data_IF_651016726091
#
_entry.id   IF_651016726091
#
_cell.length_a   1.000
_cell.length_b   1.000
_cell.length_c   1.000
_cell.angle_alpha   90.00
_cell.angle_beta   90.00
_cell.angle_gamma   90.00
#
_symmetry.space_group_name_H-M   'P 1'
#
loop_
_entity.id
_entity.type
_entity.pdbx_description
1 polymer ?
#
# COMPACT_ATOMS: atom_id res chain seq x y z
N UNK A 1 -6.33 -17.93 -14.39
CA UNK A 1 -5.90 -17.40 -13.08
C UNK A 1 -6.71 -16.33 -14.42
N UNK A 2 -7.96 -16.38 -14.59
CA UNK A 2 -8.86 -14.62 -15.45
C UNK A 2 -9.87 -14.43 -14.95
N UNK A 3 -10.75 -15.49 -14.40
CA UNK A 3 -12.42 -15.02 -13.72
C UNK A 3 -13.16 -14.26 -12.76
N UNK A 4 -12.08 -14.70 -11.49
CA UNK A 4 -12.24 -14.58 -9.94
C UNK A 4 -12.14 -13.04 -9.58
N UNK A 5 -11.05 -12.07 -10.73
CA UNK A 5 -10.68 -11.07 -10.32
C UNK A 5 -11.48 -9.85 -10.71
N UNK A 6 -12.30 -10.37 -11.31
CA UNK A 6 -12.91 -9.12 -12.40
C UNK A 6 -14.24 -8.91 -11.49
N UNK A 7 -14.89 -9.27 -10.62
CA UNK A 7 -15.69 -8.96 -9.62
C UNK A 7 -15.51 -10.08 -8.52
N UNK A 8 -14.13 -9.72 -7.62
CA UNK A 8 -14.31 -9.87 -6.17
C UNK A 8 -15.18 -9.51 -4.82
N UNK A 9 -15.99 -8.70 -5.60
CA UNK A 9 -16.63 -8.00 -4.24
C UNK A 9 -17.84 -8.97 -4.13
N UNK A 10 -18.14 -9.77 -5.52
CA UNK A 10 -19.74 -10.51 -5.11
C UNK A 10 -19.57 -11.60 -4.51
N UNK A 11 -17.94 -12.18 -3.77
CA UNK A 11 -18.05 -13.33 -3.01
C UNK A 11 -17.63 -12.47 -1.43
N UNK A 12 -17.64 -11.25 -1.34
CA UNK A 12 -17.50 -10.58 -0.09
C UNK A 12 -18.96 -9.51 0.85
N UNK A 13 -18.76 -9.82 2.02
CA UNK A 13 -19.89 -9.13 2.73
C UNK A 13 -19.44 -7.71 3.03
N UNK A 14 -20.38 -6.93 3.77
CA UNK A 14 -19.69 -5.87 4.17
C UNK A 14 -18.56 -5.38 4.95
N UNK A 15 -18.70 -6.72 5.73
CA UNK A 15 -17.51 -6.60 6.88
C UNK A 15 -16.34 -6.89 6.44
N UNK A 16 -16.70 -7.89 5.21
CA UNK A 16 -14.83 -8.51 4.76
C UNK A 16 -14.48 -7.16 4.11
N UNK A 17 -15.26 -6.50 3.56
CA UNK A 17 -14.85 -5.31 2.30
C UNK A 17 -14.80 -4.16 2.95
N UNK A 18 -15.04 -3.74 4.24
CA UNK A 18 -15.27 -2.73 4.56
C UNK A 18 -13.55 -2.46 5.30
N UNK A 19 -13.06 -1.44 4.99
CA UNK A 19 -11.84 -0.70 5.69
C UNK A 19 -10.57 -1.71 4.31
N UNK A 20 -11.36 -2.16 3.52
CA UNK A 20 -10.05 -2.84 2.41
C UNK A 20 -9.71 -1.35 1.68
N UNK A 21 -8.73 -1.79 1.06
CA UNK A 21 -8.11 -0.63 -0.29
C UNK A 21 -8.65 -1.22 -1.57
N UNK A 22 -9.02 -0.56 -2.26
CA UNK A 22 -8.96 -0.73 -3.98
C UNK A 22 -8.62 0.52 -4.56
N UNK A 23 -8.22 -0.05 -5.91
CA UNK A 23 -8.26 0.97 -7.22
C UNK A 23 -9.24 0.60 -8.12
N UNK A 24 -9.70 1.72 -7.90
CA UNK A 24 -10.82 2.02 -9.11
C UNK A 24 -10.13 2.83 -10.67
N UNK A 25 -10.16 2.00 -11.86
CA UNK A 25 -9.81 2.44 -13.39
C UNK A 25 -11.36 3.08 -13.70
N UNK A 26 -11.36 3.90 -14.20
CA UNK A 26 -12.71 4.01 -15.35
C UNK A 26 -12.26 5.00 -16.83
N UNK A 27 -12.51 5.21 -17.99
CA UNK A 27 -13.22 6.10 -18.95
C UNK A 27 -11.48 5.30 -19.83
N UNK A 28 -11.65 4.09 -19.54
CA UNK A 28 -10.19 3.56 -20.27
C UNK A 28 -9.06 4.02 -19.80
N UNK A 29 -9.17 4.13 -18.44
CA UNK A 29 -7.59 4.03 -17.43
C UNK A 29 -7.59 5.87 -17.51
N UNK A 30 -7.96 6.55 -17.85
CA UNK A 30 -7.78 8.38 -18.05
C UNK A 30 -7.95 8.33 -16.37
N UNK A 31 -8.63 7.88 -15.50
CA UNK A 31 -9.02 8.37 -14.22
C UNK A 31 -8.70 6.33 -13.66
N UNK A 32 -8.42 6.83 -12.64
CA UNK A 32 -7.07 5.76 -11.67
C UNK A 32 -7.43 6.47 -10.11
N UNK A 33 -8.08 6.09 -9.05
CA UNK A 33 -8.25 6.77 -8.17
C UNK A 33 -7.84 5.11 -6.93
N UNK A 34 -7.27 5.48 -6.20
CA UNK A 34 -6.81 4.47 -4.85
C UNK A 34 -7.05 5.12 -3.89
N UNK A 35 -8.25 4.36 -3.13
CA UNK A 35 -9.18 4.48 -2.02
C UNK A 35 -9.21 3.40 -1.04
N UNK A 36 -9.23 3.66 0.52
CA UNK A 36 -10.14 3.03 1.59
C UNK A 36 -11.40 2.50 1.37
N UNK A 37 -11.87 1.81 1.71
CA UNK A 37 -13.36 1.70 1.55
C UNK A 37 -14.51 2.18 2.93
N UNK A 38 -15.04 2.90 2.73
CA UNK A 38 -15.46 3.20 4.05
C UNK A 38 -16.53 3.31 4.30
N UNK A 39 -17.77 2.96 5.49
CA UNK A 39 -19.44 2.97 5.84
C UNK A 39 -19.23 4.32 4.68
N UNK A 40 -20.59 4.14 3.84
CA UNK A 40 -21.19 5.33 3.86
C UNK A 40 -22.90 5.63 4.30
N UNK A 41 -23.86 6.00 3.57
CA UNK A 41 -25.22 6.02 4.22
C UNK A 41 -25.41 4.71 3.86
N UNK A 42 -26.41 4.00 4.74
CA UNK A 42 -27.01 2.58 4.86
C UNK A 42 -25.53 1.58 4.94
N UNK A 43 -26.19 0.49 3.91
CA UNK A 43 -25.16 -0.56 4.04
C UNK A 43 -24.47 -0.40 2.87
N UNK A 44 -23.96 0.56 2.54
CA UNK A 44 -22.84 1.23 1.35
C UNK A 44 -21.49 1.21 1.94
N UNK A 45 -20.62 1.14 0.89
CA UNK A 45 -19.03 1.26 1.08
C UNK A 45 -18.55 1.84 -0.32
N UNK A 46 -18.09 2.69 0.27
CA UNK A 46 -17.06 3.94 -1.10
C UNK A 46 -15.82 4.81 -0.20
N UNK A 47 -15.87 5.84 -1.27
CA UNK A 47 -14.81 6.65 -0.70
C UNK A 47 -15.32 8.00 0.37
N UNK A 48 -14.47 8.32 1.27
CA UNK A 48 -15.01 9.91 1.73
C UNK A 48 -15.21 10.72 1.05
N UNK A 49 -14.59 11.10 -0.31
CA UNK A 49 -14.95 11.99 -1.13
C UNK A 49 -16.17 11.61 -2.10
N UNK A 50 -17.45 11.86 -2.22
CA UNK A 50 -18.74 11.64 -2.92
C UNK A 50 -18.66 11.40 -4.52
N UNK A 51 -17.87 11.74 -5.04
CA UNK A 51 -17.69 12.16 -6.60
C UNK A 51 -16.39 12.60 -6.97
N UNK A 52 -15.66 12.11 -7.70
CA UNK A 52 -14.55 13.00 -8.67
C UNK A 52 -14.85 12.50 -10.57
N UNK A 53 -14.87 13.77 -11.43
CA UNK A 53 -15.09 14.09 -12.33
C UNK A 53 -16.71 13.26 -13.04
N UNK A 54 -17.73 13.95 -11.93
CA UNK A 54 -19.21 12.68 -12.07
C UNK A 54 -18.63 11.61 -11.71
N UNK A 55 -18.32 10.92 -10.98
CA UNK A 55 -18.25 9.66 -10.99
C UNK A 55 -18.35 9.16 -9.42
N UNK A 56 -19.40 8.31 -9.39
CA UNK A 56 -19.75 8.69 -8.02
C UNK A 56 -19.09 7.58 -7.11
N UNK A 57 -18.38 7.80 -6.14
CA UNK A 57 -17.36 6.95 -5.52
C UNK A 57 -17.58 7.08 -3.60
N UNK A 58 -18.59 8.03 -3.06
CA UNK A 58 -18.94 7.97 -1.98
C UNK A 58 -19.34 6.42 -1.54
N UNK A 59 -20.47 5.92 -2.28
CA UNK A 59 -21.03 4.89 -2.95
C UNK A 59 -20.75 3.52 -3.77
N UNK A 60 -19.48 3.26 -3.87
CA UNK A 60 -19.00 2.62 -4.77
C UNK A 60 -20.11 0.73 -4.78
N UNK A 61 -19.82 0.17 -3.53
CA UNK A 61 -20.55 -0.68 -3.22
C UNK A 61 -21.79 -0.48 -2.38
N UNK A 62 -23.01 -1.54 -2.71
CA UNK A 62 -23.52 -1.88 -1.88
C UNK A 62 -24.00 -3.09 -0.99
N UNK A 63 -24.70 -3.60 -0.33
CA UNK A 63 -25.22 -4.67 0.21
C UNK A 63 -26.18 -5.11 -0.46
N UNK A 64 -26.00 -6.37 -1.20
CA UNK A 64 -27.64 -7.15 -1.73
C UNK A 64 -28.10 -7.81 -0.78
N UNK A 65 -29.49 -8.19 -1.36
CA UNK A 65 -30.84 -8.53 -0.19
C UNK A 65 -29.90 -10.09 0.32
N UNK A 66 -28.98 -10.40 -0.37
CA UNK A 66 -28.45 -11.91 -0.37
C UNK A 66 -27.04 -11.64 0.80
N UNK A 67 -26.81 -10.40 1.31
CA UNK A 67 -25.71 -10.20 1.71
C UNK A 67 -24.27 -9.84 1.30
N UNK A 68 -24.41 -10.00 0.49
CA UNK A 68 -22.94 -9.92 -0.43
C UNK A 68 -22.91 -8.47 -1.54
N UNK A 69 -21.99 -7.70 -1.62
CA UNK A 69 -21.60 -6.85 -1.91
C UNK A 69 -21.98 -6.76 -3.53
N UNK A 70 -22.69 -5.82 -4.15
CA UNK A 70 -22.58 -5.25 -5.22
C UNK A 70 -22.23 -3.79 -5.68
N UNK A 71 -21.50 -3.74 -7.17
CA UNK A 71 -21.10 -2.78 -7.62
C UNK A 71 -22.63 -1.30 -7.23
N UNK A 72 -22.47 -0.26 -7.06
CA UNK A 72 -23.25 0.28 -7.79
C UNK A 72 -23.54 1.00 -9.24
N UNK A 73 -24.50 1.56 -9.48
CA UNK A 73 -24.79 1.89 -10.37
C UNK A 73 -24.00 2.87 -11.33
N UNK A 74 -22.89 2.76 -11.78
CA UNK A 74 -21.60 3.78 -12.52
C UNK A 74 -22.26 4.16 -13.79
N UNK A 75 -21.52 5.62 -14.06
CA UNK A 75 -22.05 5.68 -15.65
C UNK A 75 -20.95 5.79 -16.34
N UNK A 76 -19.62 5.13 -16.09
CA UNK A 76 -18.87 4.31 -16.97
C UNK A 76 -18.65 3.03 -16.60
N UNK A 77 -17.49 2.40 -17.51
CA UNK A 77 -17.56 0.83 -17.37
C UNK A 77 -15.81 1.00 -16.37
N UNK A 78 -15.97 0.31 -15.18
CA UNK A 78 -14.75 0.60 -14.43
C UNK A 78 -14.46 -0.98 -13.90
N UNK A 79 -12.79 -0.98 -13.97
CA UNK A 79 -12.41 -2.15 -13.44
C UNK A 79 -11.89 -1.46 -11.99
N UNK A 80 -11.98 -2.23 -11.05
CA UNK A 80 -11.54 -2.42 -9.78
C UNK A 80 -10.56 -3.57 -9.03
N UNK A 81 -9.78 -3.20 -8.28
CA UNK A 81 -8.85 -4.37 -8.19
C UNK A 81 -8.83 -4.16 -6.30
N UNK A 82 -8.88 -5.18 -5.66
CA UNK A 82 -8.33 -5.17 -4.60
C UNK A 82 -6.70 -5.16 -4.12
N UNK A 83 -6.40 -4.16 -3.13
CA UNK A 83 -4.88 -3.43 -2.98
C UNK A 83 -4.96 -4.38 -1.52
N UNK A 84 -3.44 -4.46 -1.43
CA UNK A 84 -2.67 -5.39 0.11
C UNK A 84 -3.73 -3.97 1.40
N UNK A 85 -3.68 -4.58 2.39
CA UNK A 85 -4.30 -3.65 3.49
C UNK A 85 -3.27 -2.88 4.07
N UNK A 86 -2.10 -3.09 3.71
CA UNK A 86 -1.20 -1.85 4.10
C UNK A 86 -0.96 -1.21 2.32
N UNK A 87 -0.93 0.08 2.72
CA UNK A 87 -0.44 0.80 1.43
C UNK A 87 1.22 0.51 1.19
N UNK A 88 1.41 0.55 0.33
CA UNK A 88 2.82 0.54 0.01
C UNK A 88 2.99 1.94 0.06
N UNK A 89 2.45 2.97 0.18
CA UNK A 89 2.65 3.97 0.51
C UNK A 89 1.54 4.80 1.71
N UNK A 90 2.31 5.43 2.54
CA UNK A 90 1.52 6.32 3.70
C UNK A 90 0.80 7.48 3.03
N UNK A 91 -0.60 7.56 3.06
CA UNK A 91 -0.87 8.58 2.67
C UNK A 91 -0.28 10.31 3.54
N UNK A 92 -0.40 11.35 3.02
CA UNK A 92 0.30 12.45 3.66
C UNK A 92 -0.50 13.61 3.31
N UNK A 93 -1.96 13.94 3.72
CA UNK A 93 -2.93 15.12 3.36
C UNK A 93 -2.53 16.29 3.70
N UNK A 94 -1.04 16.07 4.31
CA UNK A 94 -0.87 17.84 5.43
C UNK A 94 0.25 18.41 4.80
N UNK A 95 0.70 19.69 4.19
CA UNK A 95 1.56 19.30 3.09
C UNK A 95 2.95 19.46 4.06
N UNK A 96 2.60 19.88 5.25
CA UNK A 96 3.80 20.40 6.45
C UNK A 96 4.40 18.93 7.03
N UNK A 97 3.39 18.02 6.70
CA UNK A 97 3.47 16.74 6.87
C UNK A 97 4.91 15.90 5.70
N UNK A 98 5.16 16.54 4.70
CA UNK A 98 5.78 15.84 3.79
C UNK A 98 7.53 16.09 4.03
N UNK A 99 8.25 15.10 4.02
CA UNK A 99 9.51 15.05 3.69
C UNK A 99 10.22 14.60 2.66
N UNK A 100 11.77 14.80 2.75
CA UNK A 100 12.49 14.12 1.84
C UNK A 100 12.18 12.23 1.58
N UNK A 101 12.37 12.24 0.25
CA UNK A 101 12.09 10.88 -0.33
C UNK A 101 10.25 10.26 -0.31
N UNK A 102 9.29 11.49 0.16
CA UNK A 102 8.05 11.17 0.01
C UNK A 102 7.84 11.49 -2.15
N UNK A 103 6.60 11.01 -2.11
CA UNK A 103 6.12 11.54 -3.89
C UNK A 103 5.25 13.19 -3.87
N UNK A 104 5.25 13.52 -3.88
CA UNK A 104 4.34 15.11 -3.80
C UNK A 104 3.61 14.80 -5.29
N UNK A 105 2.23 14.82 -5.04
CA UNK A 105 1.15 14.28 -6.45
C UNK A 105 0.59 16.41 -6.20
N UNK A 106 0.20 16.08 -7.88
CA UNK A 106 -0.13 17.51 -7.32
C UNK A 106 -1.96 17.41 -8.05
N UNK A 107 -2.23 18.49 -7.68
CA UNK A 107 -3.81 18.22 -8.05
C UNK A 107 -4.06 17.75 -9.38
N UNK A 108 -3.28 17.91 -10.12
CA UNK A 108 -3.79 17.54 -11.98
C UNK A 108 -3.69 16.12 -12.26
N UNK A 109 -2.80 15.39 -10.63
CA UNK A 109 -2.02 13.96 -10.69
C UNK A 109 -1.20 13.87 -11.10
N UNK A 110 -0.05 14.71 -11.11
CA UNK A 110 1.44 14.84 -11.71
C UNK A 110 1.86 14.02 -10.61
N UNK A 111 3.38 13.22 -10.15
CA UNK A 111 4.03 12.65 -9.25
C UNK A 111 5.58 13.26 -9.37
N UNK A 112 5.82 13.72 -8.23
CA UNK A 112 7.27 13.94 -8.54
C UNK A 112 7.83 13.85 -6.81
N UNK A 113 9.20 13.42 -7.03
CA UNK A 113 9.66 12.50 -5.87
C UNK A 113 10.61 13.75 -5.02
N UNK A 114 9.95 13.69 -3.63
CA UNK A 114 10.55 15.20 -2.96
C UNK A 114 12.10 15.01 -2.99
N UNK A 115 12.69 15.43 -3.25
CA UNK A 115 14.24 15.62 -2.85
C UNK A 115 14.31 16.27 -1.43
N UNK A 116 13.96 17.63 -1.27
CA UNK A 116 14.08 18.20 -0.13
C UNK A 116 13.27 19.14 0.05
N UNK A 117 13.54 19.75 1.67
CA UNK A 117 12.68 20.76 2.20
C UNK A 117 13.25 21.71 2.98
N UNK A 118 12.52 23.22 2.09
CA UNK A 118 13.11 24.32 2.44
C UNK A 118 12.98 24.46 3.89
N UNK A 119 13.90 26.02 3.94
CA UNK A 119 13.54 26.23 5.53
C UNK A 119 12.91 27.16 5.80
N UNK A 120 12.01 27.46 4.67
CA UNK A 120 10.44 27.94 4.52
C UNK A 120 9.20 27.23 4.07
N UNK A 121 9.85 25.64 4.36
CA UNK A 121 8.84 24.80 4.42
C UNK A 121 8.08 24.52 2.87
N UNK A 122 9.08 24.87 2.12
CA UNK A 122 8.75 23.88 0.57
C UNK A 122 8.77 23.06 0.14
N UNK A 123 8.67 22.64 -0.66
CA UNK A 123 8.88 20.94 -1.23
C UNK A 123 9.91 21.21 -2.62
N UNK A 124 10.86 21.01 -2.81
CA UNK A 124 12.21 20.29 -3.64
C UNK A 124 11.85 19.34 -4.22
N UNK A 125 11.22 19.06 -5.41
CA UNK A 125 10.93 17.82 -5.94
C UNK A 125 12.07 17.98 -7.39
N UNK A 126 12.33 16.83 -7.99
CA UNK A 126 13.53 16.45 -8.75
C UNK A 126 12.43 16.35 -10.16
N UNK A 127 12.56 16.89 -11.35
CA UNK A 127 11.67 16.42 -12.99
C UNK A 127 12.98 16.58 -13.59
N UNK A 128 12.96 15.73 -14.32
CA UNK A 128 14.08 15.43 -15.57
C UNK A 128 15.68 15.91 -15.26
N UNK A 129 16.05 15.44 -13.87
CA UNK A 129 17.23 15.44 -13.13
C UNK A 129 17.19 16.60 -12.18
N UNK A 130 16.36 17.57 -12.66
CA UNK A 130 16.61 19.21 -12.06
C UNK A 130 15.81 19.24 -10.99
N UNK A 131 16.22 19.77 -9.79
CA UNK A 131 15.32 19.80 -8.42
C UNK A 131 14.62 21.33 -8.71
N UNK A 132 13.42 21.63 -8.84
CA UNK A 132 12.38 22.81 -8.78
C UNK A 132 11.44 22.79 -7.48
N UNK A 133 10.99 24.09 -7.26
CA UNK A 133 10.26 23.99 -5.92
C UNK A 133 8.85 23.98 -6.87
N UNK A 134 8.09 23.39 -5.95
CA UNK A 134 6.24 23.28 -6.29
C UNK A 134 5.55 24.30 -5.21
N UNK A 135 4.76 25.01 -5.89
CA UNK A 135 4.14 25.83 -5.17
C UNK A 135 2.97 24.70 -4.56
N UNK A 136 2.74 25.38 -3.38
CA UNK A 136 1.92 24.42 -2.15
C UNK A 136 0.49 24.22 -2.60
N UNK A 137 -0.42 25.65 -3.38
CA UNK A 137 -1.43 25.72 -4.08
C UNK A 137 -1.44 24.62 -4.86
N UNK A 138 -0.58 23.56 -5.23
CA UNK A 138 -0.49 22.41 -6.25
C UNK A 138 -0.88 21.16 -5.44
N UNK A 139 -0.52 21.00 -4.42
CA UNK A 139 -0.51 20.04 -3.43
C UNK A 139 -1.99 19.54 -3.15
N UNK A 140 -2.27 18.54 -3.87
CA UNK A 140 -3.32 17.38 -3.60
C UNK A 140 -3.16 16.49 -1.93
N UNK A 141 -2.13 15.99 -1.88
CA UNK A 141 -1.39 15.00 -1.27
C UNK A 141 -0.22 14.46 -1.78
N UNK A 142 0.84 14.07 -0.58
CA UNK A 142 1.94 12.81 -0.76
C UNK A 142 1.96 11.65 -0.65
N UNK A 143 2.62 10.98 -0.88
CA UNK A 143 2.48 9.51 -0.99
C UNK A 143 4.26 9.29 -0.15
N UNK A 144 4.50 9.05 0.62
CA UNK A 144 5.19 8.40 1.95
C UNK A 144 5.70 6.87 1.66
N UNK A 145 6.46 6.44 1.18
CA UNK A 145 6.63 5.27 0.50
C UNK A 145 6.82 4.60 2.36
N UNK A 146 5.76 3.58 2.56
CA UNK A 146 5.90 3.04 3.77
C UNK A 146 7.14 2.43 3.58
N UNK A 147 7.58 2.73 5.56
CA UNK A 147 9.31 1.71 5.73
C UNK A 147 9.15 0.18 5.09
N UNK A 148 10.28 0.32 4.59
CA UNK A 148 10.26 -0.98 3.98
C UNK A 148 9.80 -1.89 4.65
N UNK A 149 8.41 -3.28 4.85
CA UNK A 149 8.12 -4.11 5.95
C UNK A 149 9.45 -4.94 5.70
N UNK A 150 10.06 -4.45 7.58
CA UNK A 150 11.26 -6.00 7.14
C UNK A 150 10.66 -7.08 8.10
N UNK A 151 11.12 -8.07 8.22
CA UNK A 151 10.37 -9.24 9.35
C UNK A 151 10.67 -8.69 10.53
N UNK A 152 9.80 -8.22 11.49
CA UNK A 152 10.11 -8.19 13.47
C UNK A 152 9.39 -9.04 14.00
N UNK A 153 8.95 -10.15 13.81
CA UNK A 153 8.39 -11.03 15.11
C UNK A 153 8.39 -12.61 14.21
N UNK A 154 8.44 -13.20 14.86
CA UNK A 154 8.85 -14.30 14.62
C UNK A 154 7.49 -15.38 13.83
N UNK A 155 7.68 -16.03 12.84
CA UNK A 155 6.71 -16.78 12.20
C UNK A 155 7.73 -17.05 10.66
N UNK A 156 6.38 -16.84 9.51
CA UNK A 156 6.57 -17.19 7.76
C UNK A 156 6.70 -15.88 7.40
N UNK A 157 7.56 -15.35 6.68
CA UNK A 157 7.62 -14.05 5.60
C UNK A 157 7.87 -14.71 4.49
N UNK A 158 7.17 -14.19 3.77
CA UNK A 158 7.58 -13.66 2.30
C UNK A 158 7.64 -12.04 1.67
N UNK A 159 9.01 -12.41 0.67
CA UNK A 159 9.58 -11.21 0.25
C UNK A 159 8.44 -10.56 -0.89
N UNK A 160 8.94 -9.41 -1.35
CA UNK A 160 8.32 -8.54 -2.96
C UNK A 160 8.35 -9.54 -3.86
N UNK A 161 9.82 -10.64 -3.85
CA UNK A 161 10.05 -11.59 -5.12
C UNK A 161 9.51 -13.04 -4.71
N UNK A 162 8.77 -12.95 -3.93
CA UNK A 162 8.33 -14.22 -3.47
C UNK A 162 9.49 -15.61 -2.73
N UNK A 163 10.38 -14.94 -2.13
CA UNK A 163 11.43 -15.30 -1.50
C UNK A 163 10.52 -15.96 -0.06
N UNK A 164 10.50 -17.20 0.55
CA UNK A 164 10.17 -17.62 1.55
C UNK A 164 11.13 -17.36 3.17
N UNK A 165 10.64 -16.63 3.79
CA UNK A 165 12.00 -17.10 5.28
C UNK A 165 10.95 -17.16 6.64
N UNK A 166 11.85 -17.80 7.42
CA UNK A 166 11.07 -18.46 8.55
C UNK A 166 12.06 -17.21 9.57
N UNK A 167 11.33 -16.57 10.56
CA UNK A 167 11.95 -15.82 11.84
C UNK A 167 11.57 -16.79 13.02
N UNK A 168 12.48 -16.35 13.86
CA UNK A 168 12.32 -17.08 15.03
C UNK A 168 13.20 -16.03 16.63
N UNK A 169 12.81 -15.74 17.65
CA UNK A 169 13.36 -15.64 18.80
C UNK A 169 14.58 -16.08 19.69
N UNK A 170 15.42 -16.01 19.82
CA UNK A 170 16.12 -16.53 20.35
C UNK A 170 16.46 -15.15 21.65
N UNK A 171 15.82 -15.20 22.76
CA UNK A 171 15.98 -14.58 24.11
C UNK A 171 15.55 -12.76 23.87
N UNK A 172 16.30 -11.94 23.41
CA UNK A 172 15.83 -10.87 23.32
C UNK A 172 16.11 -10.86 21.44
N UNK A 173 16.88 -11.69 20.82
CA UNK A 173 17.17 -11.59 19.67
C UNK A 173 16.00 -12.03 18.57
N UNK A 174 15.70 -11.49 17.57
CA UNK A 174 15.25 -11.91 16.13
C UNK A 174 15.87 -12.30 15.17
N UNK A 175 16.29 -13.99 14.66
CA UNK A 175 16.89 -14.23 13.74
C UNK A 175 16.35 -15.04 12.65
N UNK A 176 16.15 -14.49 11.32
CA UNK A 176 15.87 -14.77 9.87
C UNK A 176 17.00 -15.70 9.27
N UNK A 177 16.13 -16.78 8.77
CA UNK A 177 16.46 -17.32 7.42
C UNK A 177 15.81 -17.56 6.31
N UNK A 178 16.05 -17.49 5.23
CA UNK A 178 15.37 -18.44 3.65
C UNK A 178 15.59 -19.70 3.89
N UNK A 179 14.06 -19.84 3.21
CA UNK A 179 14.11 -21.32 3.15
C UNK A 179 13.34 -21.69 2.32
N UNK A 180 13.30 -21.09 1.16
CA UNK A 180 12.91 -21.16 -0.54
C UNK A 180 13.09 -19.90 -1.01
N UNK A 181 13.92 -19.69 -2.15
CA UNK A 181 14.01 -18.52 -3.42
C UNK A 181 12.76 -18.17 -3.87
N UNK A 182 13.24 -17.40 -5.12
CA UNK A 182 11.52 -16.74 -5.61
C UNK A 182 11.46 -18.13 -6.73
N UNK A 183 12.51 -18.47 -7.28
CA UNK A 183 12.28 -20.04 -8.79
C UNK A 183 11.73 -20.88 -7.90
N UNK A 184 11.58 -20.74 -6.66
CA UNK A 184 10.60 -22.16 -6.07
C UNK A 184 11.57 -23.18 -5.70
N UNK A 185 13.04 -23.23 -5.88
CA UNK A 185 14.13 -23.95 -5.00
C UNK A 185 13.63 -23.72 -3.16
N UNK A 186 13.74 -25.13 -2.73
CA UNK A 186 14.09 -25.40 -1.01
C UNK A 186 15.26 -24.89 -0.96
N UNK A 187 15.92 -24.13 -0.12
CA UNK A 187 17.27 -23.55 0.08
C UNK A 187 16.86 -23.14 1.83
N UNK A 188 18.01 -23.82 2.56
CA UNK A 188 18.28 -22.87 4.22
C UNK A 188 19.01 -22.03 3.74
N UNK A 189 19.31 -21.05 4.24
CA UNK A 189 19.97 -19.52 3.58
C UNK A 189 20.55 -19.81 5.40
N UNK A 190 21.79 -19.11 5.52
CA UNK A 190 22.53 -18.80 6.55
C UNK A 190 21.41 -17.93 7.44
N UNK A 191 21.57 -18.02 9.00
CA UNK A 191 20.92 -17.42 9.94
C UNK A 191 21.39 -15.77 10.06
N UNK A 192 20.73 -14.89 9.91
CA UNK A 192 20.91 -13.62 9.89
C UNK A 192 20.15 -12.99 11.29
N UNK A 193 21.24 -12.10 12.26
CA UNK A 193 20.52 -11.22 12.94
C UNK A 193 19.73 -10.08 13.00
N UNK A 194 18.29 -10.30 12.97
CA UNK A 194 17.78 -8.52 12.21
C UNK A 194 17.32 -7.99 13.08
N UNK A 195 17.22 -8.39 15.03
CA UNK A 195 17.29 -7.68 15.86
C UNK A 195 17.25 -7.78 17.23
N UNK A 196 17.60 -6.37 18.03
CA UNK A 196 17.48 -7.17 19.18
C UNK A 196 16.28 -6.14 19.76
N UNK A 197 15.14 -7.24 20.26
CA UNK A 197 14.40 -6.09 20.94
C UNK A 197 14.54 -4.94 21.85
N UNK A 198 14.40 -3.93 21.27
CA UNK A 198 14.81 -2.50 22.20
C UNK A 198 16.11 -1.93 21.53
N UNK A 199 16.84 -2.53 20.55
CA UNK A 199 18.43 -1.45 19.88
C UNK A 199 17.73 -1.53 18.37
N UNK A 200 18.69 -0.39 17.95
CA UNK A 200 19.12 -0.76 16.28
C UNK A 200 20.03 -1.39 15.77
N UNK A 201 19.93 -2.12 14.77
CA UNK A 201 20.61 -3.34 14.48
C UNK A 201 21.52 -3.32 12.94
N UNK A 202 22.36 -3.52 13.15
CA UNK A 202 23.43 -3.97 12.38
C UNK A 202 22.97 -3.77 11.16
N UNK A 203 23.49 -2.93 10.13
CA UNK A 203 23.31 -2.06 9.09
C UNK A 203 23.24 -3.36 8.03
N UNK A 204 23.73 -3.95 7.84
CA UNK A 204 23.94 -4.62 6.45
C UNK A 204 22.94 -5.47 6.36
N UNK A 205 22.33 -6.19 7.69
CA UNK A 205 21.39 -7.18 7.18
C UNK A 205 20.46 -6.36 7.20
N UNK A 206 19.59 -5.21 7.58
CA UNK A 206 18.70 -4.52 7.91
C UNK A 206 18.57 -3.84 6.25
N UNK A 207 19.56 -3.68 5.83
CA UNK A 207 19.47 -3.33 4.68
C UNK A 207 19.63 -3.99 3.38
N UNK A 208 19.94 -5.00 3.49
CA UNK A 208 19.77 -6.89 2.71
C UNK A 208 18.17 -6.62 2.67
N UNK A 209 17.77 -6.82 3.95
CA UNK A 209 16.43 -6.58 3.76
C UNK A 209 15.06 -5.48 3.36
N UNK A 210 15.73 -4.77 3.56
CA UNK A 210 14.81 -3.20 3.14
C UNK A 210 15.10 -3.46 1.44
N UNK A 211 15.79 -4.10 1.07
CA UNK A 211 15.94 -4.24 -0.75
C UNK A 211 14.83 -4.96 -1.05
N UNK A 212 14.57 -5.94 -0.59
CA UNK A 212 13.90 -7.46 -0.40
C UNK A 212 12.22 -6.96 0.14
N UNK A 213 12.20 -6.27 0.88
CA UNK A 213 10.74 -5.19 1.18
C UNK A 213 10.22 -5.36 -0.33
N UNK A 214 8.61 -4.91 0.18
CA UNK A 214 7.84 -5.10 1.18
C UNK A 214 7.64 -6.99 1.51
N UNK A 215 8.29 -7.23 2.64
CA UNK A 215 8.10 -8.20 3.32
C UNK A 215 6.49 -8.28 3.49
N UNK A 216 5.57 -9.73 3.49
CA UNK A 216 4.27 -9.84 4.06
C UNK A 216 4.07 -11.12 5.15
N UNK A 217 3.65 -11.33 5.63
CA UNK A 217 3.65 -11.87 7.02
C UNK A 217 2.64 -13.07 6.72
N UNK A 218 3.00 -14.22 7.13
CA UNK A 218 1.80 -15.58 6.83
C UNK A 218 1.28 -15.88 8.45
N UNK A 219 0.22 -14.92 8.84
CA UNK A 219 -0.54 -15.68 10.04
C UNK A 219 -1.24 -16.83 9.47
N UNK A 220 0.12 -18.23 9.59
CA UNK A 220 -0.36 -19.63 9.59
C UNK A 220 -0.07 -20.25 10.53
N UNK A 221 -1.17 -20.91 11.71
CA UNK A 221 -1.06 -21.62 12.60
C UNK A 221 -0.47 -23.24 11.36
N UNK A 222 1.02 -23.25 12.14
CA UNK A 222 1.92 -24.65 11.92
C UNK A 222 1.16 -25.47 12.63
#
# INVERSE_FOLDING_TARGET
>A
MEEHDKRFWRNMTFAQLRNRRVRVSAYGGDMILEFRLTPGIGHTLGARQYTVNGFDIGELFHEGHDGFMELTRQKAPVSIKLLPDEPEYKIIEDITGVQPGDVFVQTNGNKYPVQEITDDGHCLVLIDSNTYRIDDAAFDHALRPAPARIPDRPGLWEDKSGGLYTVWKNGQELWIIQIRESDGRWVNGPALLIGKTGENVNDSTTKDLSSKAPFRFHDGEL
#
